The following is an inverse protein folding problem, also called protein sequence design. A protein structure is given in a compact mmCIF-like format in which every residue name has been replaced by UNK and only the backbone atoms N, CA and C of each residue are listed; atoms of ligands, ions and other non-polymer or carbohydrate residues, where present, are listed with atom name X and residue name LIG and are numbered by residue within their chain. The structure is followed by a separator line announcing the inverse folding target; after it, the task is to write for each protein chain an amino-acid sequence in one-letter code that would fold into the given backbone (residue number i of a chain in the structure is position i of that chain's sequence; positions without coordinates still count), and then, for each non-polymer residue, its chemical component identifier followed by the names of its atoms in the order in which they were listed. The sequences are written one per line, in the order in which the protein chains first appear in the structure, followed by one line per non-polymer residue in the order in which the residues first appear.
data_IF_322003676501
#
_entry.id   IF_322003676501
#
_cell.length_a   1.000
_cell.length_b   1.000
_cell.length_c   1.000
_cell.angle_alpha   90.00
_cell.angle_beta   90.00
_cell.angle_gamma   90.00
#
_symmetry.space_group_name_H-M   'P 1'
#
loop_
_entity.id
_entity.type
_entity.pdbx_description
1 polymer ?
#
# COMPACT_ATOMS: atom_id res chain seq x y z
N UNK A 1 22.31 24.76 -38.22
CA UNK A 1 21.68 23.63 -38.73
C UNK A 1 21.76 23.21 -37.27
N UNK A 2 20.31 23.05 -36.89
CA UNK A 2 20.11 22.54 -35.18
C UNK A 2 19.59 21.02 -35.69
N UNK A 3 20.59 20.08 -35.43
CA UNK A 3 21.04 18.60 -35.14
C UNK A 3 19.80 18.12 -33.65
N UNK A 4 19.03 18.04 -33.59
CA UNK A 4 18.02 17.43 -32.96
C UNK A 4 18.56 15.64 -32.84
N UNK A 5 19.25 15.91 -32.09
CA UNK A 5 19.40 14.37 -31.27
C UNK A 5 18.20 13.27 -30.95
N UNK A 6 17.26 14.06 -30.85
CA UNK A 6 15.83 13.43 -30.52
C UNK A 6 15.13 13.17 -31.70
N UNK A 7 15.26 13.57 -32.76
CA UNK A 7 14.12 13.56 -33.69
C UNK A 7 14.29 12.30 -35.13
N UNK A 8 13.82 11.59 -35.11
CA UNK A 8 13.60 10.25 -35.97
C UNK A 8 14.18 10.89 -37.72
N UNK A 9 15.89 9.99 -38.24
CA UNK A 9 15.51 10.37 -39.25
C UNK A 9 14.56 10.39 -40.62
N UNK A 10 13.77 9.43 -40.50
CA UNK A 10 12.52 9.82 -41.50
C UNK A 10 11.99 11.15 -41.17
N UNK A 11 11.62 11.24 -40.29
CA UNK A 11 10.86 12.56 -39.90
C UNK A 11 11.61 13.63 -40.05
N UNK A 12 12.95 13.81 -39.96
CA UNK A 12 13.58 15.05 -40.43
C UNK A 12 13.48 14.81 -42.14
N UNK A 13 14.25 14.04 -42.99
CA UNK A 13 13.84 13.28 -44.47
C UNK A 13 12.44 13.96 -44.61
N UNK A 14 11.27 13.57 -43.66
CA UNK A 14 10.10 14.41 -44.36
C UNK A 14 9.80 15.67 -44.68
N UNK A 15 10.41 16.40 -43.46
CA UNK A 15 10.27 17.84 -43.21
C UNK A 15 11.15 18.69 -44.00
N UNK A 16 12.38 18.31 -44.33
CA UNK A 16 13.56 18.66 -45.15
C UNK A 16 13.04 19.02 -46.69
N UNK A 17 12.23 17.87 -46.70
CA UNK A 17 11.30 17.85 -48.26
C UNK A 17 10.20 19.23 -48.15
N UNK A 18 9.59 19.30 -46.98
CA UNK A 18 8.63 20.24 -47.18
C UNK A 18 9.40 21.40 -46.60
N UNK A 19 10.59 21.83 -46.42
CA UNK A 19 11.13 23.33 -46.01
C UNK A 19 11.86 23.01 -47.82
N UNK A 20 12.36 22.51 -47.72
CA UNK A 20 13.26 22.89 -49.92
C UNK A 20 12.18 23.06 -50.61
N UNK A 21 10.83 22.60 -50.68
CA UNK A 21 9.48 22.95 -51.49
C UNK A 21 8.94 24.47 -50.82
N UNK A 22 9.23 24.56 -49.19
CA UNK A 22 8.62 26.13 -49.29
C UNK A 22 9.74 27.40 -49.57
N UNK A 23 10.75 27.03 -49.52
CA UNK A 23 11.64 27.80 -50.66
C UNK A 23 11.80 27.59 -52.20
N UNK A 24 10.47 27.48 -52.43
CA UNK A 24 10.32 27.73 -53.99
C UNK A 24 11.41 26.61 -54.87
N UNK A 25 11.68 25.35 -53.88
CA UNK A 25 12.33 24.19 -54.96
C UNK A 25 11.36 23.55 -55.62
N UNK A 26 11.79 23.01 -57.05
CA UNK A 26 10.74 21.92 -57.89
C UNK A 26 11.40 20.86 -57.66
N UNK A 27 10.62 20.15 -57.31
CA UNK A 27 10.38 18.41 -57.00
C UNK A 27 11.79 17.34 -57.32
N UNK A 28 12.26 17.81 -58.57
CA UNK A 28 13.54 17.50 -59.34
C UNK A 28 14.79 17.76 -58.67
N UNK A 29 14.66 18.77 -58.20
CA UNK A 29 15.70 19.61 -57.62
C UNK A 29 15.52 18.57 -55.70
N UNK A 30 14.48 19.01 -55.20
CA UNK A 30 14.14 18.34 -53.64
C UNK A 30 14.98 17.12 -53.98
N UNK A 31 14.38 16.12 -54.65
CA UNK A 31 14.54 14.64 -54.92
C UNK A 31 16.36 14.38 -55.11
N UNK A 32 16.97 15.06 -55.46
CA UNK A 32 18.58 15.29 -55.91
C UNK A 32 19.48 15.72 -54.49
N UNK A 33 18.97 16.88 -53.71
CA UNK A 33 19.44 17.12 -52.44
C UNK A 33 19.12 16.27 -51.54
N UNK A 34 18.13 15.42 -51.69
CA UNK A 34 17.45 14.79 -50.54
C UNK A 34 17.72 13.16 -50.34
N UNK A 35 18.14 12.88 -52.06
CA UNK A 35 18.50 11.99 -52.37
C UNK A 35 17.66 10.70 -52.09
N UNK A 36 16.40 11.18 -52.30
CA UNK A 36 15.03 10.78 -52.12
C UNK A 36 14.07 10.63 -54.15
N UNK A 37 13.45 9.48 -53.99
CA UNK A 37 13.20 9.48 -55.26
C UNK A 37 11.87 10.37 -55.53
N UNK A 38 11.80 10.74 -56.76
CA UNK A 38 10.56 11.72 -56.85
C UNK A 38 8.78 11.71 -56.73
N UNK A 39 8.40 10.73 -56.55
CA UNK A 39 7.20 9.90 -55.94
C UNK A 39 7.11 10.40 -54.55
N UNK A 40 8.53 10.02 -53.94
CA UNK A 40 8.35 9.85 -52.82
C UNK A 40 8.13 12.24 -52.20
N UNK A 41 9.09 12.01 -52.57
CA UNK A 41 9.05 13.55 -52.61
C UNK A 41 7.38 14.59 -52.72
N UNK A 42 6.97 13.81 -53.98
CA UNK A 42 5.38 14.51 -54.56
C UNK A 42 4.59 14.37 -53.66
N UNK A 43 4.59 12.49 -52.97
CA UNK A 43 4.01 11.74 -51.97
C UNK A 43 3.98 12.70 -50.47
N UNK A 44 5.11 13.01 -49.92
CA UNK A 44 5.10 14.20 -48.97
C UNK A 44 5.14 15.41 -49.04
N UNK A 45 4.68 15.91 -49.85
CA UNK A 45 4.27 17.51 -50.47
C UNK A 45 2.62 17.39 -49.88
N UNK A 46 2.35 16.49 -50.69
CA UNK A 46 0.66 15.92 -51.65
C UNK A 46 0.15 15.99 -49.59
N UNK A 47 0.66 15.60 -48.92
CA UNK A 47 0.01 15.03 -47.75
C UNK A 47 0.14 16.15 -46.96
N UNK A 48 1.55 17.26 -46.97
CA UNK A 48 1.65 18.84 -46.16
C UNK A 48 0.58 19.32 -46.60
N UNK A 49 0.74 19.30 -47.88
CA UNK A 49 -0.65 20.13 -48.25
C UNK A 49 -1.58 20.39 -48.03
N UNK A 50 -2.30 18.93 -47.66
CA UNK A 50 -3.34 18.50 -47.00
C UNK A 50 -3.78 18.36 -45.66
N UNK A 51 -2.40 17.54 -45.09
CA UNK A 51 -3.21 17.43 -43.45
C UNK A 51 -2.22 18.49 -42.95
N UNK A 52 -1.14 19.19 -43.43
CA UNK A 52 0.24 19.58 -42.43
C UNK A 52 0.47 18.95 -41.62
N UNK A 53 1.49 19.49 -40.82
CA UNK A 53 2.69 18.52 -40.14
C UNK A 53 1.99 17.25 -39.94
N UNK A 54 1.04 16.82 -39.48
CA UNK A 54 0.14 15.51 -39.00
C UNK A 54 0.33 15.06 -40.15
N UNK A 55 0.29 15.41 -42.28
CA UNK A 55 0.46 14.75 -42.94
C UNK A 55 1.95 13.88 -42.71
N UNK A 56 2.85 14.44 -42.50
CA UNK A 56 4.08 13.95 -42.15
C UNK A 56 4.56 12.51 -41.31
N UNK A 57 3.77 12.08 -40.81
CA UNK A 57 3.81 10.79 -39.50
C UNK A 57 3.78 9.78 -40.60
N UNK A 58 3.61 8.73 -39.98
CA UNK A 58 3.46 7.26 -40.93
C UNK A 58 2.09 7.08 -40.07
N UNK A 59 1.12 6.77 -41.69
CA UNK A 59 -0.13 6.45 -41.43
C UNK A 59 0.18 4.90 -40.98
N UNK A 60 -1.57 4.17 -40.07
CA UNK A 60 -1.20 3.20 -39.30
C UNK A 60 -1.41 2.24 -40.68
N UNK A 61 -0.71 1.61 -40.10
CA UNK A 61 -0.46 0.33 -41.44
C UNK A 61 -1.12 -1.13 -41.10
N UNK A 62 -1.82 -2.20 -41.66
CA UNK A 62 -2.01 -2.88 -41.68
C UNK A 62 -1.08 -3.65 -41.12
N UNK A 63 -1.61 -4.17 -39.68
CA UNK A 63 -0.95 -5.48 -39.08
C UNK A 63 -1.12 -6.38 -39.49
N UNK A 64 -0.62 -7.19 -38.55
CA UNK A 64 -0.83 -8.85 -38.64
C UNK A 64 -2.24 -8.85 -38.49
N UNK A 65 -3.24 -10.17 -38.81
CA UNK A 65 -4.20 -10.47 -38.79
C UNK A 65 -4.48 -10.74 -36.98
N UNK A 66 -5.35 -10.32 -36.36
CA UNK A 66 -5.24 -10.69 -34.87
C UNK A 66 -5.35 -12.72 -35.03
N UNK A 67 -5.13 -13.83 -34.33
CA UNK A 67 -5.13 -14.49 -34.24
C UNK A 67 -5.96 -15.35 -33.31
N UNK A 68 -6.37 -14.19 -32.39
CA UNK A 68 -7.60 -14.22 -31.01
C UNK A 68 -8.58 -13.51 -31.23
N UNK A 69 -10.04 -13.57 -31.24
CA UNK A 69 -10.87 -12.57 -31.01
C UNK A 69 -11.30 -12.32 -29.87
N UNK A 70 -11.96 -11.10 -29.83
CA UNK A 70 -12.26 -9.98 -28.81
C UNK A 70 -12.88 -10.78 -27.75
N UNK A 71 -13.77 -11.79 -27.71
CA UNK A 71 -14.27 -12.95 -26.99
C UNK A 71 -13.46 -13.83 -26.63
N UNK A 72 -12.28 -14.27 -27.00
CA UNK A 72 -11.38 -15.34 -26.28
C UNK A 72 -10.29 -14.45 -25.45
N UNK A 73 -10.33 -13.02 -25.70
CA UNK A 73 -9.25 -12.03 -25.09
C UNK A 73 -10.24 -11.72 -23.51
N UNK A 74 -11.47 -11.60 -23.88
CA UNK A 74 -12.39 -11.36 -22.99
C UNK A 74 -12.38 -12.75 -22.22
N UNK A 75 -12.57 -13.61 -22.27
CA UNK A 75 -12.66 -14.94 -21.70
C UNK A 75 -11.82 -15.20 -20.94
N UNK A 76 -10.22 -14.62 -21.34
CA UNK A 76 -9.21 -15.08 -20.50
C UNK A 76 -9.00 -14.67 -18.97
N UNK A 77 -9.72 -13.17 -19.55
CA UNK A 77 -9.39 -12.08 -18.61
C UNK A 77 -10.57 -12.36 -17.33
N UNK A 78 -11.57 -12.70 -17.87
CA UNK A 78 -12.70 -13.00 -16.80
C UNK A 78 -12.39 -14.18 -15.60
N UNK A 79 -11.36 -15.19 -16.76
CA UNK A 79 -10.78 -16.52 -15.84
C UNK A 79 -9.88 -16.00 -14.99
N UNK A 80 -8.86 -14.90 -15.43
CA UNK A 80 -8.05 -14.31 -14.54
C UNK A 80 -8.41 -13.71 -13.26
N UNK A 81 -9.77 -12.86 -13.59
CA UNK A 81 -10.32 -12.44 -12.41
C UNK A 81 -11.06 -13.64 -11.56
N UNK A 82 -11.19 -14.40 -11.69
CA UNK A 82 -11.51 -15.42 -10.64
C UNK A 82 -10.22 -16.56 -10.03
N UNK A 83 -10.67 -16.79 -8.58
CA UNK A 83 -9.82 -17.39 -8.01
C UNK A 83 -9.66 -19.05 -8.42
N UNK A 84 -8.70 -19.31 -8.78
CA UNK A 84 -8.22 -20.35 -9.28
C UNK A 84 -9.48 -21.67 -8.49
N UNK A 85 -9.45 -21.70 -7.20
CA UNK A 85 -9.49 -22.72 -6.62
C UNK A 85 -11.32 -22.61 -6.93
N UNK A 86 -11.82 -21.54 -7.18
CA UNK A 86 -13.34 -21.82 -7.73
C UNK A 86 -13.51 -22.29 -9.29
N UNK A 87 -12.16 -22.61 -10.00
CA UNK A 87 -12.60 -22.57 -10.97
C UNK A 87 -12.77 -24.36 -10.93
N UNK A 88 -11.70 -25.12 -10.03
CA UNK A 88 -11.46 -26.74 -9.54
C UNK A 88 -9.83 -26.85 -10.00
N UNK A 89 -9.31 -25.48 -10.13
CA UNK A 89 -7.56 -25.46 -9.80
C UNK A 89 -7.22 -25.46 -8.62
N UNK A 90 -6.42 -25.97 -8.18
CA UNK A 90 -5.96 -26.03 -6.86
C UNK A 90 -5.24 -25.09 -6.26
N UNK A 91 -4.68 -24.10 -6.86
CA UNK A 91 -3.93 -22.51 -6.69
C UNK A 91 -4.71 -21.29 -6.31
N UNK A 92 -3.77 -20.94 -5.46
CA UNK A 92 -4.35 -19.64 -5.04
C UNK A 92 -4.38 -18.60 -6.18
N UNK A 93 -3.52 -18.45 -6.93
CA UNK A 93 -3.34 -17.52 -7.98
C UNK A 93 -2.99 -18.11 -9.05
N UNK A 94 -2.77 -17.34 -10.22
CA UNK A 94 -3.03 -17.42 -11.78
C UNK A 94 -1.61 -17.18 -12.11
N UNK A 95 -0.92 -18.00 -12.58
CA UNK A 95 0.72 -17.29 -13.35
C UNK A 95 0.12 -16.59 -14.68
N UNK A 96 0.77 -16.45 -15.03
CA UNK A 96 0.15 -16.58 -17.19
C UNK A 96 0.54 -17.92 -17.98
N UNK A 97 1.41 -18.90 -17.43
CA UNK A 97 1.67 -20.34 -18.02
C UNK A 97 0.52 -21.10 -17.66
N UNK A 98 0.48 -21.20 -16.46
CA UNK A 98 -0.90 -21.41 -15.71
C UNK A 98 -2.17 -21.03 -16.61
N UNK A 99 -2.65 -19.56 -16.51
CA UNK A 99 -3.27 -19.82 -17.12
C UNK A 99 -3.87 -19.45 -18.54
N UNK A 100 -2.70 -19.88 -19.33
CA UNK A 100 -2.59 -20.18 -20.76
C UNK A 100 -2.98 -21.85 -21.11
N UNK A 101 -2.30 -22.29 -20.13
CA UNK A 101 -2.66 -24.13 -20.01
C UNK A 101 -4.14 -24.37 -19.39
N UNK A 102 -4.76 -23.61 -18.96
CA UNK A 102 -6.16 -23.70 -18.61
C UNK A 102 -7.22 -23.04 -19.70
N UNK A 103 -6.92 -22.27 -20.12
CA UNK A 103 -7.59 -21.30 -21.46
C UNK A 103 -7.49 -22.60 -22.57
N UNK A 104 -6.64 -23.35 -22.62
CA UNK A 104 -6.74 -24.59 -24.01
C UNK A 104 -7.40 -25.72 -22.94
N UNK A 105 -7.23 -25.67 -21.71
CA UNK A 105 -7.95 -26.88 -20.85
C UNK A 105 -9.46 -26.80 -21.03
N UNK A 106 -9.79 -25.38 -21.11
CA UNK A 106 -10.96 -25.25 -21.05
C UNK A 106 -11.72 -24.78 -22.67
N UNK A 107 -10.87 -25.15 -23.48
CA UNK A 107 -11.34 -24.80 -25.06
C UNK A 107 -11.84 -23.59 -25.80
N UNK A 108 -11.48 -22.58 -24.32
CA UNK A 108 -11.37 -20.98 -25.26
C UNK A 108 -10.24 -21.15 -26.00
N UNK A 109 -9.31 -21.37 -26.29
CA UNK A 109 -8.44 -21.14 -27.44
C UNK A 109 -7.23 -22.28 -27.89
N UNK A 110 -7.37 -23.02 -29.14
CA UNK A 110 -6.91 -24.57 -29.08
C UNK A 110 -5.07 -24.44 -28.96
N UNK A 111 -4.88 -23.20 -29.16
CA UNK A 111 -3.17 -23.15 -28.99
C UNK A 111 -3.41 -21.02 -27.95
N UNK A 112 -2.36 -20.73 -26.79
CA UNK A 112 -2.07 -19.53 -26.43
C UNK A 112 -0.81 -19.65 -25.86
N UNK A 113 0.14 -18.40 -25.63
CA UNK A 113 1.56 -18.26 -25.13
C UNK A 113 0.91 -17.94 -23.97
N UNK A 114 1.64 -17.69 -22.53
CA UNK A 114 1.76 -17.02 -21.67
C UNK A 114 2.10 -15.67 -22.07
N UNK A 115 3.01 -15.10 -23.08
CA UNK A 115 3.45 -13.76 -23.22
C UNK A 115 1.95 -13.23 -23.83
N UNK A 116 1.25 -13.73 -24.84
CA UNK A 116 -0.29 -13.11 -24.73
C UNK A 116 -0.78 -13.02 -23.79
N UNK A 117 -0.87 -13.82 -22.78
CA UNK A 117 -2.07 -13.89 -21.86
C UNK A 117 -1.52 -12.33 -20.70
N UNK A 118 0.18 -12.60 -20.67
CA UNK A 118 0.58 -11.65 -20.42
C UNK A 118 0.51 -9.93 -20.79
N UNK A 119 0.57 -9.88 -21.85
CA UNK A 119 0.31 -9.07 -22.62
C UNK A 119 -1.41 -8.31 -22.61
N UNK A 120 -2.28 -8.71 -23.01
CA UNK A 120 -3.72 -8.92 -22.84
C UNK A 120 -3.85 -8.32 -21.46
N UNK A 121 -3.03 -8.78 -20.46
CA UNK A 121 -3.59 -8.35 -18.93
C UNK A 121 -2.58 -7.68 -18.32
N UNK A 122 -1.72 -6.86 -18.77
CA UNK A 122 -0.41 -5.56 -18.78
C UNK A 122 -1.46 -4.44 -19.65
N UNK A 123 -1.85 -4.60 -20.66
CA UNK A 123 -2.67 -3.55 -21.44
C UNK A 123 -4.08 -3.43 -20.79
N UNK A 124 -4.77 -4.05 -19.72
CA UNK A 124 -5.84 -3.89 -18.99
C UNK A 124 -5.71 -2.80 -17.85
N UNK A 125 -6.75 -2.21 -17.28
CA UNK A 125 -6.62 -1.82 -16.14
C UNK A 125 -6.88 -2.79 -15.09
N UNK A 126 -7.70 -3.86 -15.08
CA UNK A 126 -7.20 -5.11 -14.05
C UNK A 126 -6.26 -5.64 -13.92
N UNK A 127 -5.72 -5.90 -12.77
CA UNK A 127 -4.52 -6.67 -12.50
C UNK A 127 -4.65 -7.50 -11.53
N UNK A 128 -5.42 -8.76 -11.64
CA UNK A 128 -5.89 -9.80 -11.49
C UNK A 128 -4.94 -10.57 -10.37
N UNK A 129 -3.63 -10.47 -10.73
CA UNK A 129 -2.40 -11.25 -9.48
C UNK A 129 -2.37 -10.35 -8.21
N UNK A 130 -2.89 -8.87 -8.11
CA UNK A 130 -2.95 -7.82 -7.54
C UNK A 130 -3.89 -8.65 -5.99
N UNK A 131 -3.44 -8.27 -4.79
CA UNK A 131 -4.44 -8.38 -3.98
C UNK A 131 -4.25 -7.81 -2.94
N UNK A 132 -5.19 -6.95 -2.05
CA UNK A 132 -4.87 -6.61 -0.47
C UNK A 132 -6.12 -6.59 0.31
N UNK A 133 -5.64 -6.84 1.73
CA UNK A 133 -6.27 -7.30 2.62
C UNK A 133 -8.05 -6.26 3.08
N UNK A 134 -8.97 -6.37 2.75
CA UNK A 134 -10.12 -5.89 2.79
C UNK A 134 -10.84 -6.22 4.25
N UNK A 135 -11.65 -5.46 5.04
CA UNK A 135 -12.11 -5.32 6.22
C UNK A 135 -13.61 -5.09 6.10
N UNK A 136 -14.27 -6.01 6.37
CA UNK A 136 -16.19 -5.52 6.65
C UNK A 136 -16.60 -4.65 7.79
N UNK A 137 -16.98 -3.57 7.83
CA UNK A 137 -17.38 -3.06 8.86
C UNK A 137 -18.60 -4.23 9.58
N UNK A 138 -18.09 -4.59 10.62
CA UNK A 138 -19.26 -5.16 11.22
C UNK A 138 -19.36 -4.37 12.70
N UNK A 139 -18.98 -3.46 13.08
CA UNK A 139 -19.20 -2.64 14.11
C UNK A 139 -20.38 -1.38 13.90
N UNK A 140 -21.53 -1.72 14.58
CA UNK A 140 -23.02 -0.84 14.16
C UNK A 140 -22.63 0.31 14.79
N UNK A 141 -21.36 0.95 15.55
CA UNK A 141 -21.34 2.23 16.01
C UNK A 141 -19.82 2.34 15.49
N UNK A 142 -19.62 1.81 14.15
CA UNK A 142 -18.40 2.18 13.15
C UNK A 142 -18.14 4.04 13.27
N UNK A 143 -18.63 4.36 12.49
CA UNK A 143 -18.81 5.73 12.36
C UNK A 143 -18.98 6.70 13.72
N UNK A 144 -19.34 6.62 14.65
CA UNK A 144 -19.50 7.34 15.43
C UNK A 144 -18.19 7.02 16.75
N UNK A 145 -17.52 6.16 16.80
CA UNK A 145 -16.48 5.28 17.16
C UNK A 145 -15.33 6.43 16.78
N UNK A 146 -15.20 6.00 15.11
CA UNK A 146 -14.09 6.41 13.97
C UNK A 146 -13.67 8.16 14.15
N UNK A 147 -15.52 8.67 14.08
CA UNK A 147 -14.95 10.23 14.16
C UNK A 147 -14.82 10.70 15.34
N UNK A 148 -14.92 9.65 16.23
CA UNK A 148 -14.77 10.27 18.11
C UNK A 148 -13.00 10.31 17.79
N UNK A 149 -12.64 9.13 17.05
CA UNK A 149 -10.88 9.65 17.20
C UNK A 149 -10.47 10.30 16.46
N UNK A 150 -11.13 10.55 15.09
CA UNK A 150 -10.66 11.67 14.14
C UNK A 150 -10.58 13.02 14.51
N UNK A 151 -11.88 13.35 15.47
CA UNK A 151 -11.89 14.60 16.29
C UNK A 151 -10.75 14.75 17.69
N UNK A 152 -10.39 13.58 18.27
CA UNK A 152 -8.71 13.89 18.88
C UNK A 152 -7.85 13.91 18.35
N UNK A 153 -7.77 13.56 17.09
CA UNK A 153 -6.53 13.77 16.12
C UNK A 153 -6.83 15.36 15.93
N UNK A 154 -7.78 16.13 15.88
CA UNK A 154 -8.13 17.26 15.31
C UNK A 154 -8.31 18.48 16.10
N UNK A 155 -7.92 17.66 17.46
CA UNK A 155 -7.76 18.18 18.83
C UNK A 155 -9.25 18.97 19.39
N UNK A 156 -9.81 17.96 19.31
CA UNK A 156 -11.30 18.15 19.30
C UNK A 156 -12.31 17.35 20.27
N UNK A 157 -13.04 17.43 20.95
CA UNK A 157 -13.62 16.50 22.01
C UNK A 157 -15.50 17.02 21.90
N UNK A 158 -15.97 16.00 21.41
CA UNK A 158 -17.64 16.49 21.72
C UNK A 158 -18.06 17.97 20.99
N UNK A 159 -17.19 18.30 20.25
CA UNK A 159 -17.22 19.46 19.62
C UNK A 159 -16.51 20.77 19.97
N UNK A 160 -15.60 20.48 21.20
CA UNK A 160 -15.10 21.21 22.09
C UNK A 160 -13.59 21.24 21.86
N UNK A 161 -13.27 22.73 21.47
CA UNK A 161 -10.99 22.19 21.32
C UNK A 161 -10.55 21.94 22.36
N UNK A 162 -9.95 20.94 22.24
CA UNK A 162 -8.58 20.46 23.28
C UNK A 162 -8.20 22.26 23.66
N UNK A 163 -7.93 21.65 25.66
CA UNK A 163 -6.98 23.00 25.77
C UNK A 163 -5.23 22.03 25.70
N UNK A 164 -4.71 22.78 26.43
CA UNK A 164 -3.00 22.74 26.22
C UNK A 164 -2.71 21.88 27.02
N UNK A 165 -2.98 21.55 28.13
CA UNK A 165 -3.67 20.72 29.24
C UNK A 165 -4.14 19.50 29.19
N UNK A 166 -4.61 19.42 27.76
CA UNK A 166 -5.19 18.50 27.02
C UNK A 166 -4.31 17.27 25.74
N UNK A 167 -3.98 16.06 26.63
CA UNK A 167 -3.37 15.30 25.75
C UNK A 167 -3.66 13.70 25.34
N UNK A 168 -2.94 13.41 24.12
CA UNK A 168 -3.96 12.22 23.31
C UNK A 168 -2.94 11.48 22.86
N UNK A 169 -2.88 10.20 23.99
CA UNK A 169 -1.81 9.12 23.75
C UNK A 169 -2.58 8.09 22.72
N UNK A 170 -2.33 7.26 22.01
CA UNK A 170 -2.40 6.14 20.89
C UNK A 170 -1.67 5.09 21.50
N UNK A 171 -1.71 4.30 21.52
CA UNK A 171 -1.28 3.08 22.37
C UNK A 171 -1.81 1.75 21.98
N UNK A 172 -1.25 0.73 22.18
CA UNK A 172 -1.12 -0.61 21.98
C UNK A 172 0.07 -1.42 21.69
N UNK A 173 0.01 -2.67 21.39
CA UNK A 173 1.35 -3.65 21.57
C UNK A 173 1.26 -4.45 20.57
N UNK A 174 3.29 -4.46 20.04
CA UNK A 174 3.25 -5.26 19.36
C UNK A 174 4.24 -6.69 19.85
N UNK A 175 3.05 -7.53 19.33
CA UNK A 175 3.13 -8.88 20.32
C UNK A 175 4.41 -9.63 19.35
N UNK A 176 5.38 -11.00 20.07
CA UNK A 176 5.89 -11.44 19.65
C UNK A 176 7.24 -11.09 19.05
N UNK A 177 7.91 -10.04 19.28
CA UNK A 177 9.12 -9.56 18.70
C UNK A 177 10.05 -10.69 18.88
N UNK A 178 10.61 -11.73 17.94
CA UNK A 178 11.42 -12.65 18.51
C UNK A 178 13.29 -11.86 18.41
N UNK A 179 13.96 -12.63 19.20
CA UNK A 179 15.06 -12.61 18.85
C UNK A 179 15.53 -13.65 18.01
N UNK A 180 15.74 -14.02 16.47
CA UNK A 180 16.39 -14.81 16.04
C UNK A 180 18.35 -14.59 15.98
N UNK A 181 18.69 -15.42 16.29
CA UNK A 181 20.26 -15.50 16.44
C UNK A 181 20.86 -16.63 15.25
N UNK A 182 21.25 -15.38 14.88
CA UNK A 182 21.85 -15.81 13.14
C UNK A 182 22.97 -16.83 13.73
N UNK A 183 23.28 -17.97 12.94
CA UNK A 183 23.91 -18.68 13.32
C UNK A 183 25.73 -18.45 12.81
N UNK A 184 25.49 -17.59 11.50
CA UNK A 184 26.50 -16.57 11.34
C UNK A 184 26.26 -15.18 11.09
N UNK A 185 27.22 -14.16 11.46
CA UNK A 185 27.34 -13.12 11.14
C UNK A 185 26.33 -12.51 9.88
N UNK A 186 25.62 -11.44 10.17
CA UNK A 186 25.91 -10.65 9.09
C UNK A 186 26.55 -9.72 8.32
N UNK A 187 26.62 -9.92 7.04
CA UNK A 187 27.51 -9.43 6.42
C UNK A 187 27.53 -8.21 5.83
N UNK A 188 27.70 -7.16 5.96
CA UNK A 188 27.34 -5.68 5.40
C UNK A 188 27.47 -5.14 3.70
N UNK A 189 27.01 -4.50 3.64
CA UNK A 189 27.07 -4.53 1.83
C UNK A 189 28.46 -4.08 1.77
N UNK A 190 28.65 -4.33 -0.23
CA UNK A 190 30.22 -4.17 -0.33
C UNK A 190 29.68 -3.97 -2.25
N UNK A 191 30.75 -3.47 -2.99
CA UNK A 191 30.78 -3.06 -4.49
C UNK A 191 29.83 -3.68 -4.94
N UNK A 192 29.63 -5.20 -5.20
CA UNK A 192 28.83 -6.19 -6.08
C UNK A 192 28.07 -7.09 -5.06
N UNK A 193 27.41 -6.29 -3.48
CA UNK A 193 27.35 -7.37 -3.21
C UNK A 193 25.91 -6.60 -1.91
N UNK A 194 24.84 -6.96 -1.66
CA UNK A 194 23.16 -6.54 -0.97
C UNK A 194 24.22 -7.57 0.41
N UNK A 195 23.57 -6.50 1.60
CA UNK A 195 23.74 -6.57 2.52
C UNK A 195 22.73 -8.57 2.57
N UNK A 196 23.97 -9.47 3.44
CA UNK A 196 23.58 -10.79 3.48
C UNK A 196 23.59 -11.33 4.90
N UNK A 197 21.79 -11.72 5.22
CA UNK A 197 21.48 -11.82 6.85
C UNK A 197 21.66 -13.84 6.47
N UNK A 198 21.79 -14.47 7.51
CA UNK A 198 21.83 -15.73 7.35
C UNK A 198 20.93 -15.95 7.43
N UNK A 199 20.33 -17.21 6.89
CA UNK A 199 19.29 -18.18 6.42
C UNK A 199 18.84 -18.75 7.99
N UNK A 200 19.79 -19.57 8.53
CA UNK A 200 19.88 -19.85 9.69
C UNK A 200 20.00 -19.46 11.14
N UNK A 201 19.26 -19.90 12.06
CA UNK A 201 19.18 -19.46 13.24
C UNK A 201 18.62 -19.61 14.57
N UNK A 202 19.18 -19.69 15.42
CA UNK A 202 18.56 -19.94 17.03
C UNK A 202 17.35 -19.20 17.43
N UNK A 203 16.07 -20.01 17.75
CA UNK A 203 15.34 -18.82 18.50
C UNK A 203 15.69 -18.61 20.00
N UNK A 204 15.97 -16.88 20.39
CA UNK A 204 16.42 -16.49 21.60
C UNK A 204 14.96 -16.38 22.67
N UNK A 205 13.95 -16.87 22.06
CA UNK A 205 12.86 -16.49 22.94
C UNK A 205 12.28 -15.59 22.07
N UNK A 206 10.76 -14.90 22.73
CA UNK A 206 9.64 -13.57 22.48
C UNK A 206 9.86 -12.07 23.58
N UNK A 207 9.77 -11.35 23.23
CA UNK A 207 8.61 -10.57 23.90
C UNK A 207 7.61 -9.73 23.50
N UNK A 208 6.99 -8.84 24.08
CA UNK A 208 5.56 -7.71 23.40
C UNK A 208 6.57 -6.36 23.69
N UNK A 209 6.04 -5.71 23.01
CA UNK A 209 6.91 -4.68 22.96
C UNK A 209 5.48 -3.49 23.12
N UNK A 210 5.30 -2.80 24.33
CA UNK A 210 3.73 -1.85 24.45
C UNK A 210 4.07 -0.79 23.88
N UNK A 211 3.64 -0.07 23.78
CA UNK A 211 3.92 1.62 23.04
C UNK A 211 2.86 2.48 23.40
N UNK A 212 2.88 3.77 23.85
CA UNK A 212 2.39 5.19 23.87
C UNK A 212 2.96 6.04 22.95
N UNK A 213 2.03 6.38 22.43
CA UNK A 213 2.65 7.47 21.19
C UNK A 213 1.85 8.59 21.53
N UNK A 214 2.13 9.90 21.99
CA UNK A 214 1.61 10.87 21.96
C UNK A 214 1.45 12.08 20.76
N UNK A 215 -0.16 11.77 19.91
CA UNK A 215 -0.10 12.29 18.91
C UNK A 215 0.39 13.66 18.36
N UNK A 216 0.22 14.57 19.02
CA UNK A 216 0.54 15.91 19.29
C UNK A 216 1.80 16.35 19.20
N UNK A 217 2.64 15.92 20.20
CA UNK A 217 4.09 16.06 20.86
C UNK A 217 5.31 15.14 19.92
N UNK A 218 4.51 13.90 19.58
CA UNK A 218 5.49 12.70 18.55
C UNK A 218 6.22 12.36 19.54
N UNK A 219 5.63 12.00 20.86
CA UNK A 219 6.81 11.45 22.08
C UNK A 219 6.52 10.18 22.08
N UNK A 220 7.05 9.21 21.99
CA UNK A 220 6.56 7.87 22.41
C UNK A 220 7.01 7.54 23.92
N UNK A 221 6.48 6.95 24.86
CA UNK A 221 6.72 5.85 25.63
C UNK A 221 6.63 4.72 25.33
N UNK A 222 7.67 3.72 25.65
CA UNK A 222 7.73 2.10 25.05
C UNK A 222 8.04 1.46 26.44
N UNK A 223 7.37 0.09 26.23
CA UNK A 223 7.82 -0.81 27.52
C UNK A 223 8.34 -2.00 26.71
N UNK A 224 8.96 -2.74 27.06
CA UNK A 224 9.10 -4.34 26.80
C UNK A 224 8.71 -5.07 28.39
N UNK A 225 7.94 -5.88 27.85
CA UNK A 225 7.17 -7.12 28.84
C UNK A 225 7.66 -8.44 28.42
N UNK A 226 7.43 -9.33 28.94
CA UNK A 226 7.88 -10.89 28.78
C UNK A 226 6.44 -11.32 27.80
N UNK A 227 5.24 -10.71 27.88
CA UNK A 227 3.94 -11.47 27.33
C UNK A 227 3.38 -10.08 27.37
N UNK A 228 2.28 -10.11 26.73
CA UNK A 228 0.81 -9.06 26.16
C UNK A 228 -0.15 -9.07 27.89
N UNK A 229 -1.26 -8.43 27.91
CA UNK A 229 -2.08 -8.37 28.85
C UNK A 229 -2.20 -7.72 29.64
N UNK A 230 -3.45 -7.08 30.48
CA UNK A 230 -3.78 -6.24 31.59
C UNK A 230 -2.74 -5.45 32.17
N UNK A 231 -1.81 -6.19 32.93
CA UNK A 231 -0.43 -6.17 33.56
C UNK A 231 0.26 -5.34 33.41
N UNK A 232 1.12 -5.63 31.79
CA UNK A 232 2.03 -5.20 31.24
C UNK A 232 1.42 -4.17 30.55
N UNK A 233 0.08 -3.67 30.15
CA UNK A 233 -0.73 -2.49 29.35
C UNK A 233 -0.69 -1.36 30.80
N UNK A 234 -1.01 -1.97 32.09
CA UNK A 234 -1.33 -1.06 33.19
C UNK A 234 0.46 -0.46 33.56
N UNK A 235 1.36 -1.57 33.21
CA UNK A 235 2.28 -0.88 33.43
C UNK A 235 3.23 0.70 33.03
N UNK A 236 2.81 0.37 31.56
CA UNK A 236 3.25 1.14 30.39
C UNK A 236 2.59 2.45 31.15
N UNK A 237 0.51 2.26 31.39
CA UNK A 237 0.25 3.55 31.21
C UNK A 237 0.18 4.08 32.77
N UNK A 238 1.07 3.59 33.51
CA UNK A 238 1.66 3.78 34.93
C UNK A 238 2.76 5.05 34.64
N UNK A 239 3.69 4.33 33.68
CA UNK A 239 5.08 4.66 32.77
C UNK A 239 4.75 6.58 32.62
N UNK A 240 3.38 6.29 31.74
CA UNK A 240 3.30 7.37 31.10
C UNK A 240 2.72 8.69 32.13
N UNK A 241 1.58 8.32 32.24
CA UNK A 241 0.46 8.77 33.57
C UNK A 241 1.47 9.70 34.78
N UNK A 242 2.51 9.04 35.34
CA UNK A 242 3.32 9.14 36.23
C UNK A 242 3.78 10.64 36.14
N UNK A 243 4.32 11.04 34.83
CA UNK A 243 5.32 11.75 34.22
C UNK A 243 4.69 13.29 33.68
N UNK A 244 5.63 14.14 33.90
CA UNK A 244 4.93 15.16 33.51
C UNK A 244 4.89 15.47 31.98
N UNK A 245 4.11 15.48 31.07
CA UNK A 245 2.86 16.67 31.58
C UNK A 245 1.80 16.52 32.09
N UNK A 246 1.77 14.42 31.76
CA UNK A 246 0.82 14.19 31.88
C UNK A 246 -0.07 13.93 33.41
N UNK A 247 1.05 13.63 34.30
CA UNK A 247 0.20 13.53 36.04
C UNK A 247 -0.42 14.72 35.93
N UNK A 248 0.20 16.16 35.22
CA UNK A 248 -0.99 16.97 36.50
C UNK A 248 -2.03 17.89 35.41
N UNK A 249 -1.89 17.28 33.84
CA UNK A 249 -2.89 16.98 33.02
C UNK A 249 -4.03 17.20 33.35
N UNK A 250 -5.13 17.69 32.70
CA UNK A 250 -6.86 18.27 33.12
C UNK A 250 -7.28 16.86 32.67
N UNK A 251 -6.95 16.04 31.23
CA UNK A 251 -7.30 15.14 30.38
C UNK A 251 -6.21 14.42 29.78
N UNK A 252 -6.31 13.54 29.74
CA UNK A 252 -5.20 12.19 28.53
C UNK A 252 -6.12 11.16 28.43
N UNK A 253 -6.20 11.52 27.14
CA UNK A 253 -7.10 10.28 26.26
C UNK A 253 -6.38 9.42 25.47
N UNK A 254 -6.62 7.94 25.60
CA UNK A 254 -5.91 6.86 25.57
C UNK A 254 -6.90 6.17 24.50
N UNK A 255 -5.83 6.64 23.08
CA UNK A 255 -7.04 5.86 21.66
C UNK A 255 -6.15 4.22 21.83
N UNK A 256 -7.15 3.23 21.83
CA UNK A 256 -6.34 2.17 21.89
C UNK A 256 -7.43 1.43 20.97
N UNK A 257 -6.94 -0.18 20.81
CA UNK A 257 -7.64 -0.74 19.48
C UNK A 257 -8.75 -1.66 20.99
N UNK A 258 -9.38 -2.95 20.27
CA UNK A 258 -10.03 -3.87 21.09
C UNK A 258 -9.30 -4.80 21.51
N UNK A 259 -8.04 -5.33 21.47
CA UNK A 259 -7.17 -6.66 22.25
C UNK A 259 -7.39 -6.46 23.56
N UNK A 260 -7.25 -7.70 23.95
CA UNK A 260 -8.18 -8.70 25.39
C UNK A 260 -7.30 -7.87 26.64
N UNK A 261 -6.09 -6.91 26.90
CA UNK A 261 -5.31 -6.32 27.64
C UNK A 261 -6.37 -4.84 27.85
N UNK A 262 -6.75 -4.14 27.00
CA UNK A 262 -7.74 -3.17 27.04
C UNK A 262 -9.16 -2.57 26.46
N UNK A 263 -9.55 -4.37 26.76
CA UNK A 263 -11.06 -4.14 25.86
C UNK A 263 -12.59 -3.76 26.76
N UNK A 264 -12.86 -2.98 26.36
CA UNK A 264 -14.51 -2.72 26.55
C UNK A 264 -14.34 -1.85 28.04
N UNK A 265 -15.92 -1.50 28.60
CA UNK A 265 -15.95 -0.93 29.44
C UNK A 265 -15.00 -1.37 30.69
N UNK A 266 -14.85 -2.67 31.30
CA UNK A 266 -14.13 -2.98 32.38
C UNK A 266 -12.63 -2.73 32.25
N UNK A 267 -11.86 -2.21 30.73
CA UNK A 267 -10.67 -1.58 30.92
C UNK A 267 -10.78 -0.11 31.27
N UNK A 268 -11.87 0.79 30.51
CA UNK A 268 -12.36 1.69 30.92
C UNK A 268 -12.58 2.33 32.43
N UNK A 269 -13.09 1.46 33.02
CA UNK A 269 -13.38 1.48 34.57
C UNK A 269 -11.65 1.35 34.85
N UNK A 270 -10.91 0.48 34.83
CA UNK A 270 -9.62 0.37 35.43
C UNK A 270 -8.74 1.32 35.37
N UNK A 271 -8.90 2.01 33.69
CA UNK A 271 -8.14 3.26 33.74
C UNK A 271 -8.18 4.44 34.40
N UNK A 272 -9.78 4.87 34.63
CA UNK A 272 -9.38 5.71 35.38
C UNK A 272 -9.96 5.72 36.73
N UNK A 273 -9.79 4.25 37.38
CA UNK A 273 -9.65 4.07 39.00
C UNK A 273 -8.54 4.37 39.31
N UNK A 274 -7.41 4.32 37.96
CA UNK A 274 -6.03 4.17 38.53
C UNK A 274 -5.38 5.74 38.02
N UNK A 275 -6.35 6.60 36.99
CA UNK A 275 -5.93 7.56 36.87
C UNK A 275 -7.00 8.44 36.67
N UNK A 276 -7.71 8.83 37.32
CA UNK A 276 -8.93 9.99 37.19
C UNK A 276 -8.93 10.88 36.12
N UNK A 277 -7.60 11.30 35.42
CA UNK A 277 -7.74 12.28 34.66
C UNK A 277 -7.60 11.67 32.66
N UNK A 278 -7.32 10.28 33.07
CA UNK A 278 -7.49 9.44 31.48
C UNK A 278 -8.89 8.76 31.48
N UNK A 279 -9.25 9.12 30.07
CA UNK A 279 -9.90 8.65 29.40
C UNK A 279 -10.14 7.50 28.51
N UNK A 280 -10.06 6.77 28.59
CA UNK A 280 -10.08 5.78 27.59
C UNK A 280 -11.00 5.54 26.24
N UNK A 281 -10.61 5.47 25.15
CA UNK A 281 -11.19 5.78 23.56
C UNK A 281 -10.84 4.16 22.49
N UNK A 282 -12.09 3.66 22.81
CA UNK A 282 -11.70 2.72 21.92
C UNK A 282 -12.04 2.94 20.49
N UNK A 283 -10.91 2.48 19.27
CA UNK A 283 -11.01 2.57 17.89
C UNK A 283 -12.59 1.64 18.10
N UNK A 284 -13.07 1.63 16.37
CA UNK A 284 -14.00 0.27 16.25
C UNK A 284 -13.46 -0.62 16.25
N UNK A 285 -14.12 -1.62 16.04
CA UNK A 285 -13.68 -2.98 16.39
C UNK A 285 -13.50 -2.97 14.66
N UNK A 286 -12.31 -3.73 14.29
CA UNK A 286 -11.70 -4.32 12.89
C UNK A 286 -10.61 -2.89 12.69
N UNK A 287 -10.83 -1.61 13.45
CA UNK A 287 -10.30 -0.48 12.82
C UNK A 287 -9.11 -0.48 13.12
N UNK A 288 -7.64 -0.67 13.32
CA UNK A 288 -6.87 -0.74 14.39
C UNK A 288 -6.18 -0.06 13.10
N UNK A 289 -6.29 0.25 12.20
CA UNK A 289 -5.83 0.76 11.10
C UNK A 289 -5.94 2.41 11.44
N UNK A 290 -6.76 2.99 12.09
CA UNK A 290 -6.94 4.23 12.79
C UNK A 290 -6.00 4.45 13.77
N UNK A 291 -5.76 3.92 14.66
CA UNK A 291 -4.80 3.50 15.80
C UNK A 291 -3.25 3.93 15.58
N UNK A 292 -2.72 5.78 15.56
CA UNK A 292 -1.55 5.63 14.93
C UNK A 292 -0.32 5.59 15.13
N UNK A 293 -0.43 4.48 16.91
CA UNK A 293 0.64 3.83 17.14
C UNK A 293 1.24 3.03 16.26
N UNK A 294 0.28 2.23 15.41
CA UNK A 294 0.34 1.23 14.36
C UNK A 294 1.06 1.58 13.41
N UNK A 295 1.67 3.02 12.95
CA UNK A 295 2.38 3.80 12.36
C UNK A 295 3.56 3.65 13.05
N UNK A 296 4.08 3.87 14.03
CA UNK A 296 5.40 3.84 14.94
C UNK A 296 5.61 2.49 15.15
N UNK A 297 4.85 1.39 15.30
CA UNK A 297 5.16 0.02 15.26
C UNK A 297 5.99 -0.16 13.58
N UNK A 298 4.89 0.28 12.82
CA UNK A 298 5.55 0.13 11.45
C UNK A 298 7.23 0.71 10.81
N UNK A 299 7.01 1.61 12.15
CA UNK A 299 8.30 2.24 11.94
C UNK A 299 9.72 1.53 12.35
N UNK A 300 9.33 0.78 13.34
CA UNK A 300 9.98 0.02 14.93
C UNK A 300 10.08 -1.22 13.75
N UNK A 301 9.28 -2.02 13.07
CA UNK A 301 9.35 -3.19 12.23
C UNK A 301 10.38 -3.08 11.34
N UNK A 302 10.57 -1.93 10.71
CA UNK A 302 11.53 -1.61 9.28
C UNK A 302 12.72 -0.78 9.97
N UNK A 303 12.51 -0.69 10.90
CA UNK A 303 14.19 0.03 11.27
C UNK A 303 14.99 -0.60 12.19
N UNK A 304 14.20 -1.15 13.22
CA UNK A 304 14.72 -2.17 14.36
C UNK A 304 14.79 -3.22 13.59
N UNK A 305 13.79 -3.78 13.93
CA UNK A 305 13.34 -5.47 14.03
C UNK A 305 13.89 -5.94 12.44
N UNK A 306 13.81 -5.14 11.53
CA UNK A 306 14.02 -5.67 10.06
C UNK A 306 15.14 -5.29 9.47
N UNK A 307 16.49 -6.01 9.04
CA UNK A 307 16.64 -7.60 9.23
C UNK A 307 16.57 -8.41 10.86
N UNK A 308 15.74 -9.04 10.95
CA UNK A 308 15.67 -9.57 12.00
C UNK A 308 17.08 -10.61 12.73
N UNK A 309 17.92 -10.05 13.16
CA UNK A 309 19.40 -10.26 13.32
C UNK A 309 19.89 -9.92 14.91
N UNK A 310 19.95 -10.75 16.30
CA UNK A 310 19.97 -10.33 17.24
C UNK A 310 20.43 -10.96 18.34
N UNK A 311 21.77 -10.97 19.31
CA UNK A 311 22.44 -12.69 19.91
C UNK A 311 20.98 -12.68 20.98
N UNK A 312 20.51 -12.53 21.76
CA UNK A 312 19.37 -12.51 22.67
C UNK A 312 18.34 -11.49 23.11
N UNK A 313 17.34 -11.33 23.97
CA UNK A 313 16.42 -10.89 24.06
C UNK A 313 16.25 -9.49 24.54
N UNK A 314 17.53 -9.59 25.50
CA UNK A 314 18.44 -8.28 25.89
C UNK A 314 18.83 -6.90 24.83
N UNK A 315 19.47 -7.38 23.88
CA UNK A 315 19.96 -6.68 22.93
C UNK A 315 18.72 -6.35 21.98
N UNK A 316 17.03 -7.33 21.63
CA UNK A 316 16.10 -6.66 21.25
C UNK A 316 15.63 -5.27 22.46
N UNK A 317 15.75 -5.58 24.01
CA UNK A 317 15.36 -4.85 24.54
C UNK A 317 15.71 -3.27 24.73
N UNK A 318 17.30 -3.45 24.80
CA UNK A 318 18.20 -2.47 24.47
C UNK A 318 18.22 -1.39 23.15
N UNK A 319 18.28 -2.19 21.85
CA UNK A 319 17.86 -1.77 21.12
C UNK A 319 16.70 -1.08 20.68
N UNK A 320 15.49 -1.57 21.08
CA UNK A 320 14.40 -0.74 20.80
C UNK A 320 13.79 0.23 21.92
N UNK A 321 14.68 0.22 23.06
CA UNK A 321 14.95 1.10 24.28
C UNK A 321 15.58 2.70 23.32
N UNK A 322 16.72 2.47 22.92
CA UNK A 322 17.93 3.64 22.04
C UNK A 322 17.26 3.70 21.10
N UNK A 323 16.34 2.96 20.02
CA UNK A 323 15.75 3.79 19.26
C UNK A 323 14.40 4.72 19.39
N UNK A 324 13.92 4.27 20.63
CA UNK A 324 12.78 5.64 21.03
C UNK A 324 13.60 6.44 21.67
N UNK A 325 14.95 6.28 22.27
CA UNK A 325 15.25 7.89 22.60
C UNK A 325 15.74 8.20 21.49
N UNK A 326 16.37 7.73 20.36
CA UNK A 326 16.71 8.55 19.01
C UNK A 326 15.49 9.18 18.19
N UNK A 327 14.80 8.59 18.40
CA UNK A 327 12.66 9.07 17.91
C UNK A 327 12.65 10.17 18.43
N UNK A 328 12.59 10.10 19.54
CA UNK A 328 11.72 11.24 20.22
C UNK A 328 12.79 12.21 20.40
N UNK A 329 14.38 12.14 19.55
CA UNK A 329 14.72 13.43 19.60
C UNK A 329 14.54 14.26 18.61
N UNK A 330 13.82 13.58 17.48
CA UNK A 330 13.71 14.43 16.45
C UNK A 330 12.52 14.56 15.64
N UNK A 331 11.44 13.77 16.13
CA UNK A 331 9.93 12.91 15.68
C UNK A 331 9.43 14.65 16.02
N UNK A 332 8.66 14.47 14.47
CA UNK A 332 7.51 15.10 14.13
C UNK A 332 5.84 14.38 14.40
N UNK A 333 5.22 15.36 14.41
CA UNK A 333 3.27 14.48 14.52
C UNK A 333 3.37 13.54 13.64
N UNK A 334 2.66 12.97 12.85
CA UNK A 334 2.17 12.28 11.75
C UNK A 334 1.36 13.42 11.03
N UNK A 335 1.54 13.52 10.02
CA UNK A 335 0.64 14.42 9.31
C UNK A 335 -0.57 13.46 8.94
N UNK A 336 -1.20 13.51 9.86
CA UNK A 336 -3.01 12.25 9.47
C UNK A 336 -3.26 13.12 8.57
N UNK A 337 -4.11 12.86 7.58
CA UNK A 337 -4.58 13.10 6.68
C UNK A 337 -6.17 12.55 6.00
N UNK A 338 -6.52 11.65 7.15
CA UNK A 338 -7.41 11.13 7.21
C UNK A 338 -8.65 11.90 7.43
N UNK A 339 -9.65 12.02 6.83
CA UNK A 339 -11.01 13.06 8.02
C UNK A 339 -11.87 12.50 8.06
N UNK A 340 -12.64 13.34 8.76
CA UNK A 340 -14.22 12.54 9.22
C UNK A 340 -14.94 12.79 7.35
N UNK A 341 -14.64 13.26 6.44
CA UNK A 341 -14.72 13.27 5.24
C UNK A 341 -14.61 12.45 4.19
N UNK A 342 -13.41 12.03 4.61
CA UNK A 342 -12.89 10.78 3.83
C UNK A 342 -13.21 9.50 4.69
N UNK A 343 -13.45 9.20 5.63
CA UNK A 343 -14.39 8.35 6.53
C UNK A 343 -16.06 8.03 6.08
N UNK A 344 -16.81 9.44 5.45
CA UNK A 344 -17.94 9.12 4.82
C UNK A 344 -18.00 8.75 3.45
N UNK A 345 -16.36 9.14 2.82
CA UNK A 345 -16.49 8.75 1.47
C UNK A 345 -16.10 7.10 1.57
N UNK A 346 -15.18 6.51 2.61
CA UNK A 346 -15.02 5.54 2.63
C UNK A 346 -16.07 4.17 3.18
N UNK A 347 -16.90 4.72 4.10
CA UNK A 347 -18.40 4.21 3.90
C UNK A 347 -19.30 4.46 2.81
N UNK A 348 -19.32 5.49 2.24
CA UNK A 348 -20.48 5.10 0.86
C UNK A 348 -19.60 4.45 0.17
N UNK A 349 -18.43 3.90 -0.42
CA UNK A 349 -17.80 3.05 -1.06
C UNK A 349 -18.48 1.41 -0.57
N UNK A 350 -18.21 1.59 0.81
CA UNK A 350 -18.30 0.24 1.04
C UNK A 350 -19.75 0.15 0.89
N UNK A 351 -20.99 0.80 1.08
CA UNK A 351 -22.48 0.77 1.35
C UNK A 351 -22.44 0.51 -0.57
N UNK A 352 -22.08 0.85 -1.46
CA UNK A 352 -21.68 0.51 -2.75
C UNK A 352 -21.61 -0.57 -3.60
N UNK A 353 -20.95 -1.38 -2.58
CA UNK A 353 -20.46 -3.05 -2.55
C UNK A 353 -21.47 -3.84 -2.41
N UNK A 354 -22.52 -3.44 -2.56
CA UNK A 354 -23.89 -4.78 -1.64
C UNK A 354 -23.61 -6.30 -2.42
N UNK A 355 -23.57 -7.34 -1.75
CA UNK A 355 -24.57 -8.30 -1.51
C UNK A 355 -24.47 -8.91 -3.02
N UNK A 356 -23.03 -9.56 -3.94
CA UNK A 356 -22.99 -10.70 -4.47
C UNK A 356 -23.35 -11.68 -4.39
N UNK A 357 -22.82 -12.11 -3.11
CA UNK A 357 -22.74 -13.69 -2.96
C UNK A 357 -23.28 -14.25 -1.16
N UNK A 358 -24.46 -13.87 -0.74
CA UNK A 358 -25.44 -14.60 0.02
C UNK A 358 -26.38 -14.58 -0.15
N UNK A 359 -27.00 -15.95 -0.82
CA UNK A 359 -28.06 -16.63 -0.87
C UNK A 359 -27.55 -17.99 -1.44
N UNK A 360 -27.97 -18.92 -0.90
CA UNK A 360 -27.52 -20.32 -1.60
C UNK A 360 -25.91 -21.15 -1.04
N UNK A 361 -26.38 -21.05 0.51
CA UNK A 361 -25.34 -22.66 1.17
C UNK A 361 -25.78 -22.65 2.14
N UNK A 362 -27.29 -23.29 2.37
CA UNK A 362 -27.40 -23.54 3.76
C UNK A 362 -29.07 -24.32 3.27
N UNK A 363 -29.15 -25.51 2.26
CA UNK A 363 -30.00 -26.34 2.95
C UNK A 363 -28.97 -27.79 2.75
N UNK A 364 -28.95 -28.32 3.97
CA UNK A 364 -28.59 -29.58 4.15
C UNK A 364 -29.93 -30.47 3.99
N UNK A 365 -29.51 -31.34 3.58
CA UNK A 365 -31.02 -32.71 3.51
C UNK A 365 -30.91 -32.88 4.95
N UNK A 366 -32.44 -32.68 5.85
CA UNK A 366 -32.24 -33.67 6.61
C UNK A 366 -32.66 -35.71 6.54
N UNK A 367 -32.72 -36.18 7.94
CA UNK A 367 -31.77 -36.83 8.09
C UNK A 367 -32.32 -38.25 7.26
#
# INVERSE_FOLDING_TARGET
MAYGHKTEYRLRMRAQVVLHAARGRANARIARETGLHLDTVRRWRGRFAEHGLAGLGDLDRSGRPPSFTALQAAQVKALACRLPAETGVPLARWSCPELAREVVARSIASSISASTVRRWLGDDAIKPWQYQSWIFVTDPDFRPKAERVLDLYARTWRGVPLGDDEYVISADEKTSIQARCRCHPTLPPGRARAMRVNHTYRRGGALAYLAAYDVHSAKVSGRCEPTTGITPFMNLVTQVMTREPYASAKRVFWIVDNGSSHRGKKAADRLSDAFPNAVLVHTPVHASWLNQVEIYFSVVQRKVVSPNDFTDLTQVTDRLREFEDRYNATAQPFQWKFTTSDLDDLLARLDQHPAGRHEESSAAPAP
#
